data_IF_389761227767
#
_entry.id   IF_389761227767
#
_cell.length_a   1.000
_cell.length_b   1.000
_cell.length_c   1.000
_cell.angle_alpha   90.00
_cell.angle_beta   90.00
_cell.angle_gamma   90.00
#
_symmetry.space_group_name_H-M   'P 1'
#
loop_
_entity.id
_entity.type
_entity.pdbx_description
1 polymer ?
#
# COMPACT_ATOMS: atom_id res chain seq x y z
N UNK A 1 -0.06 -7.62 7.33
CA UNK A 1 -1.21 -7.93 8.62
C UNK A 1 -0.38 -7.17 9.93
N UNK A 2 -1.10 -5.78 10.21
CA UNK A 2 -0.36 -5.25 10.98
C UNK A 2 -1.11 -5.62 12.15
N UNK A 3 -0.23 -5.14 13.53
CA UNK A 3 -0.99 -5.36 14.57
C UNK A 3 -2.17 -5.83 15.17
N UNK A 4 -3.19 -5.00 14.51
CA UNK A 4 -4.30 -4.87 14.38
C UNK A 4 -5.44 -6.13 13.79
N UNK A 5 -4.82 -6.47 13.16
CA UNK A 5 -5.32 -7.84 12.21
C UNK A 5 -5.22 -9.01 13.69
N UNK A 6 -4.08 -9.18 13.82
CA UNK A 6 -4.18 -10.32 15.03
C UNK A 6 -5.44 -10.08 16.18
N UNK A 7 -5.65 -8.92 17.01
CA UNK A 7 -7.34 -8.96 17.25
C UNK A 7 -8.38 -9.22 16.33
N UNK A 8 -8.48 -9.49 15.41
CA UNK A 8 -9.28 -10.40 14.62
C UNK A 8 -9.54 -11.69 14.29
N UNK A 9 -8.49 -12.39 15.22
CA UNK A 9 -8.38 -13.81 15.16
C UNK A 9 -9.29 -14.38 15.94
N UNK A 10 -9.79 -15.61 15.74
CA UNK A 10 -10.91 -16.05 16.49
C UNK A 10 -10.06 -16.82 17.64
N UNK A 11 -9.09 -17.12 17.41
CA UNK A 11 -8.09 -17.97 18.38
C UNK A 11 -7.11 -17.06 19.44
N UNK A 12 -7.29 -15.63 19.49
CA UNK A 12 -6.58 -14.97 20.42
C UNK A 12 -7.81 -13.98 21.01
N UNK A 13 -7.48 -14.22 22.53
CA UNK A 13 -8.08 -12.86 23.05
C UNK A 13 -8.44 -11.27 22.68
N UNK A 14 -8.94 -10.96 22.69
CA UNK A 14 -9.26 -9.36 22.15
C UNK A 14 -8.70 -8.46 23.28
N UNK A 15 -6.93 -8.76 23.01
CA UNK A 15 -6.69 -7.29 24.07
C UNK A 15 -5.93 -6.23 23.34
N UNK A 16 -7.01 -4.93 23.35
CA UNK A 16 -6.39 -3.63 23.06
C UNK A 16 -5.41 -3.02 24.09
N UNK A 17 -4.05 -3.15 23.53
CA UNK A 17 -3.16 -2.60 24.42
C UNK A 17 -2.80 -1.17 23.46
N UNK A 18 -1.42 -0.52 24.29
CA UNK A 18 -1.22 0.33 23.82
C UNK A 18 -0.75 0.52 21.97
N UNK A 19 0.10 -0.47 21.80
CA UNK A 19 0.56 -0.75 20.56
C UNK A 19 -1.21 -0.52 19.45
N UNK A 20 -1.92 -1.19 20.21
CA UNK A 20 -2.97 -1.19 18.90
C UNK A 20 -3.76 0.02 18.64
N UNK A 21 -4.11 0.63 20.56
CA UNK A 21 -4.37 1.92 20.22
C UNK A 21 -3.60 3.03 19.25
N UNK A 22 -1.65 2.91 19.55
CA UNK A 22 -1.01 3.92 18.54
C UNK A 22 -1.19 3.69 16.85
N UNK A 23 -1.44 2.27 16.97
CA UNK A 23 -1.51 2.02 15.42
C UNK A 23 -3.23 2.54 15.26
N UNK A 24 -4.17 2.45 15.62
CA UNK A 24 -5.07 2.57 15.16
C UNK A 24 -5.61 4.31 15.18
N UNK A 25 -4.53 5.37 16.09
CA UNK A 25 -4.22 6.76 16.22
C UNK A 25 -3.96 6.97 15.01
N UNK A 26 -2.61 6.27 14.01
CA UNK A 26 -2.27 6.57 13.04
C UNK A 26 -2.91 6.46 11.96
N UNK A 27 -3.72 5.18 11.86
CA UNK A 27 -4.58 5.06 10.42
C UNK A 27 -5.78 6.31 10.38
N UNK A 28 -6.33 6.53 11.61
CA UNK A 28 -7.29 7.75 11.44
C UNK A 28 -6.97 8.67 11.23
N UNK A 29 -5.81 9.07 12.23
CA UNK A 29 -5.10 10.52 11.75
C UNK A 29 -4.83 10.66 10.12
N UNK A 30 -3.83 9.70 9.26
CA UNK A 30 -3.67 9.71 7.68
C UNK A 30 -5.47 9.68 7.03
N UNK A 31 -6.32 9.08 8.01
CA UNK A 31 -7.27 9.01 6.88
C UNK A 31 -8.15 10.25 7.05
N UNK A 32 -8.19 10.99 8.23
CA UNK A 32 -8.70 12.23 8.11
C UNK A 32 -7.92 13.32 7.38
N UNK A 33 -6.30 13.34 7.51
CA UNK A 33 -5.89 14.09 6.61
C UNK A 33 -5.77 13.96 5.69
N UNK A 34 -5.94 13.23 4.70
CA UNK A 34 -6.34 13.20 3.32
C UNK A 34 -7.94 12.40 3.02
N UNK A 35 -8.74 13.12 3.99
CA UNK A 35 -10.35 12.81 3.55
C UNK A 35 -11.32 13.35 2.14
N UNK A 36 -10.36 14.60 1.68
CA UNK A 36 -10.85 15.50 0.76
C UNK A 36 -10.39 14.81 -0.70
N UNK A 37 -8.92 14.20 -0.47
CA UNK A 37 -8.19 13.72 -1.73
C UNK A 37 -9.11 12.51 -2.22
N UNK A 38 -9.07 12.84 -3.40
CA UNK A 38 -10.03 11.34 -4.02
C UNK A 38 -8.88 11.00 -5.41
N UNK A 39 -9.06 9.60 -5.57
CA UNK A 39 -8.77 8.79 -6.48
C UNK A 39 -8.97 9.44 -8.19
N UNK A 40 -8.83 9.58 -9.00
CA UNK A 40 -8.70 10.18 -10.51
C UNK A 40 -8.62 8.84 -11.30
N UNK A 41 -9.53 8.04 -11.62
CA UNK A 41 -9.10 7.35 -13.21
C UNK A 41 -8.27 7.34 -14.36
N UNK A 42 -7.43 6.34 -14.81
CA UNK A 42 -6.83 6.86 -15.87
C UNK A 42 -7.37 6.91 -16.94
N UNK A 43 -6.16 7.97 -17.52
CA UNK A 43 -6.41 8.49 -18.54
C UNK A 43 -6.36 7.87 -19.72
N UNK A 44 -6.46 7.08 -20.94
CA UNK A 44 -6.21 6.43 -22.18
C UNK A 44 -5.83 7.35 -23.42
N UNK A 45 -6.67 8.67 -23.41
CA UNK A 45 -6.42 9.22 -24.44
C UNK A 45 -5.38 9.77 -25.01
N UNK A 46 -4.78 10.22 -26.38
CA UNK A 46 -3.37 10.99 -26.69
C UNK A 46 -2.97 11.86 -26.02
N UNK A 47 -2.03 11.38 -25.94
CA UNK A 47 -1.14 12.80 -25.28
C UNK A 47 -1.57 13.24 -23.85
N UNK A 48 -2.27 12.28 -23.23
CA UNK A 48 -2.13 12.51 -21.75
C UNK A 48 -0.56 12.23 -20.93
N UNK A 49 -0.72 12.61 -19.81
CA UNK A 49 0.62 12.18 -19.15
C UNK A 49 0.94 10.88 -18.79
N UNK A 50 2.16 10.54 -18.98
CA UNK A 50 2.43 8.64 -18.76
C UNK A 50 1.80 8.41 -17.74
N UNK A 51 1.44 7.23 -17.45
CA UNK A 51 0.89 6.33 -16.31
C UNK A 51 2.41 5.63 -15.92
N UNK A 52 2.34 5.95 -14.40
CA UNK A 52 4.00 5.65 -13.76
C UNK A 52 3.06 4.39 -12.80
N UNK A 53 4.05 3.26 -12.22
CA UNK A 53 3.68 2.94 -10.58
C UNK A 53 5.23 2.72 -10.08
N UNK A 54 4.76 3.18 -9.02
CA UNK A 54 6.01 3.36 -8.27
C UNK A 54 5.48 2.33 -6.59
N UNK A 55 6.49 1.84 -6.36
CA UNK A 55 6.75 0.67 -5.83
C UNK A 55 7.93 0.58 -4.31
N UNK A 56 7.62 0.24 -3.47
CA UNK A 56 8.56 -0.47 -2.31
C UNK A 56 8.34 -1.08 -1.49
N UNK A 57 9.00 -1.98 -1.02
CA UNK A 57 8.82 -2.87 0.12
C UNK A 57 9.56 -3.51 0.78
N UNK A 58 9.36 -4.43 1.89
CA UNK A 58 10.37 -4.82 2.62
C UNK A 58 9.73 -5.81 3.23
N UNK A 59 10.23 -6.67 4.49
CA UNK A 59 10.49 -8.10 4.68
C UNK A 59 8.46 -8.15 5.71
N UNK A 60 8.36 -6.74 6.26
CA UNK A 60 6.88 -6.72 6.84
C UNK A 60 5.75 -6.55 5.52
N UNK A 61 5.71 -5.78 4.41
CA UNK A 61 4.73 -5.17 3.90
C UNK A 61 4.99 -5.06 2.34
N UNK A 62 4.12 -5.12 1.03
CA UNK A 62 4.73 -4.40 0.12
C UNK A 62 3.93 -3.22 -0.75
N UNK A 63 3.84 -1.95 -1.14
CA UNK A 63 3.18 -0.98 -1.16
C UNK A 63 3.26 -0.87 -2.96
N UNK A 64 2.50 0.00 -3.54
CA UNK A 64 2.67 0.32 -4.39
C UNK A 64 1.58 1.82 -5.16
N UNK A 65 2.19 2.83 -5.90
CA UNK A 65 1.00 3.45 -6.51
C UNK A 65 1.07 3.19 -8.10
N UNK A 66 -0.54 3.58 -8.46
CA UNK A 66 -0.66 3.87 -9.70
C UNK A 66 -0.97 5.16 -9.76
N UNK A 67 -0.26 6.41 -10.65
CA UNK A 67 -0.44 7.85 -10.77
C UNK A 67 -0.12 7.75 -12.04
N UNK A 68 -0.79 9.22 -12.66
CA UNK A 68 -0.38 9.69 -13.96
C UNK A 68 -0.38 11.29 -14.38
N UNK A 69 0.88 11.20 -15.14
CA UNK A 69 1.77 12.62 -14.84
C UNK A 69 3.05 12.72 -15.18
N UNK A 70 3.57 13.09 -15.95
CA UNK A 70 5.11 13.67 -16.60
C UNK A 70 5.90 13.46 -15.05
N UNK A 71 5.65 13.74 -13.76
CA UNK A 71 6.41 14.09 -12.92
C UNK A 71 5.72 12.83 -11.71
N UNK A 72 6.00 11.74 -11.80
CA UNK A 72 5.13 10.82 -10.55
C UNK A 72 5.15 11.19 -9.28
N UNK A 73 5.61 12.07 -8.47
CA UNK A 73 5.50 12.89 -7.27
C UNK A 73 4.53 14.01 -7.39
N UNK A 74 3.78 14.39 -8.26
CA UNK A 74 3.05 15.20 -8.38
C UNK A 74 1.91 15.12 -9.33
N UNK A 75 1.64 13.63 -9.62
CA UNK A 75 1.14 13.13 -10.80
C UNK A 75 -0.25 12.63 -9.27
N UNK A 76 -1.29 12.75 -10.50
CA UNK A 76 -2.57 12.13 -9.74
C UNK A 76 -2.76 11.15 -9.26
N UNK A 77 -3.59 10.26 -8.29
CA UNK A 77 -3.19 9.16 -7.81
C UNK A 77 -4.75 8.33 -8.69
N UNK A 78 -4.31 7.10 -9.09
CA UNK A 78 -5.39 6.54 -10.03
C UNK A 78 -5.47 4.71 -9.31
N UNK A 79 -4.86 4.42 -8.12
CA UNK A 79 -4.63 3.09 -6.92
C UNK A 79 -4.07 3.18 -6.13
N UNK A 80 -4.08 2.40 -5.25
CA UNK A 80 -2.85 2.39 -4.49
C UNK A 80 -3.25 0.57 -4.25
N UNK A 81 -2.00 0.03 -4.15
CA UNK A 81 -1.72 -1.14 -3.88
C UNK A 81 -0.73 -1.65 -2.17
N UNK A 82 -1.57 -2.53 -1.48
CA UNK A 82 -0.74 -2.94 -0.63
C UNK A 82 -0.92 -4.28 -0.27
N UNK A 83 0.06 -5.04 0.23
CA UNK A 83 -0.05 -6.81 0.77
C UNK A 83 1.10 -7.38 1.99
N UNK A 84 0.93 -8.34 2.33
CA UNK A 84 1.63 -8.51 3.35
C UNK A 84 2.26 -10.19 2.15
N UNK A 85 3.68 -9.90 1.66
CA UNK A 85 4.12 -10.65 1.47
C UNK A 85 4.21 -12.59 2.55
N UNK A 86 4.22 -13.20 1.51
CA UNK A 86 4.03 -15.29 2.05
C UNK A 86 5.32 -15.18 3.27
N UNK A 87 4.65 -16.19 3.99
CA UNK A 87 6.02 -16.05 4.92
C UNK A 87 7.33 -16.75 4.69
N UNK A 88 7.23 -17.39 2.76
CA UNK A 88 8.44 -17.47 1.88
C UNK A 88 8.86 -16.75 1.56
N UNK A 89 7.55 -15.35 0.91
CA UNK A 89 8.03 -14.45 0.54
C UNK A 89 9.42 -13.25 1.34
N UNK A 90 9.06 -13.37 2.63
CA UNK A 90 9.23 -12.11 3.62
C UNK A 90 11.17 -12.82 3.80
N UNK A 91 11.72 -13.66 3.65
CA UNK A 91 12.78 -14.54 3.44
C UNK A 91 13.25 -13.91 2.37
N UNK A 92 12.75 -13.32 1.16
CA UNK A 92 13.37 -12.96 0.21
C UNK A 92 14.53 -11.89 0.37
N UNK A 93 15.80 -11.52 0.11
CA UNK A 93 16.82 -10.49 -0.03
C UNK A 93 15.25 -8.99 -0.38
N UNK A 94 16.02 -8.13 0.05
CA UNK A 94 15.27 -6.77 -0.43
C UNK A 94 15.02 -6.46 -1.36
N UNK A 95 15.95 -6.66 -2.14
CA UNK A 95 15.92 -6.39 -4.08
C UNK A 95 14.86 -7.13 -4.59
N UNK A 96 14.77 -8.29 -4.24
CA UNK A 96 13.76 -9.38 -4.76
C UNK A 96 12.75 -9.24 -4.13
N UNK A 97 12.07 -8.53 -2.60
CA UNK A 97 11.20 -7.81 -2.58
C UNK A 97 10.30 -7.10 -2.74
N UNK A 98 11.28 -5.73 -3.23
CA UNK A 98 10.84 -4.76 -4.25
C UNK A 98 10.42 -5.13 -5.65
N UNK A 99 11.10 -6.03 -6.39
CA UNK A 99 10.88 -6.26 -7.65
C UNK A 99 9.31 -7.44 -7.36
N UNK A 100 9.36 -7.69 -6.44
CA UNK A 100 7.79 -8.44 -6.36
C UNK A 100 6.89 -7.24 -5.64
N UNK A 101 7.02 -6.37 -5.32
CA UNK A 101 6.24 -5.47 -4.92
C UNK A 101 5.18 -4.68 -6.37
N UNK A 102 6.58 -4.76 -7.08
CA UNK A 102 6.28 -4.19 -8.58
C UNK A 102 5.13 -5.53 -9.55
N UNK A 103 5.85 -6.41 -9.60
CA UNK A 103 4.68 -7.69 -10.21
C UNK A 103 3.29 -7.99 -9.15
N UNK A 104 3.30 -8.22 -8.13
CA UNK A 104 1.82 -7.82 -7.45
C UNK A 104 1.46 -6.69 -7.92
N UNK A 105 1.63 -5.51 -7.67
CA UNK A 105 0.50 -4.17 -8.13
C UNK A 105 0.48 -4.49 -9.65
N UNK A 106 1.19 -4.96 -10.70
CA UNK A 106 0.87 -5.23 -12.37
C UNK A 106 -0.41 -5.84 -12.11
N UNK A 107 -0.58 -7.30 -11.07
CA UNK A 107 -1.19 -8.23 -11.75
C UNK A 107 -2.51 -7.99 -10.78
N UNK A 108 -2.53 -7.01 -10.45
CA UNK A 108 -3.99 -6.33 -9.67
C UNK A 108 -4.45 -5.24 -10.52
N UNK A 109 -3.48 -4.60 -11.08
CA UNK A 109 -4.25 -3.32 -11.79
C UNK A 109 -3.78 -3.60 -13.39
#
# INVERSE_FOLDING_TARGET
>A
MGHLHVLASSTNSFQWDQTAQQAFKEVKAKALAFRDEYIVPLDYTPGVGAINLVTDGCATGIGGVVNQGNEWQKAWVAAFFSAKPSTTQQKYPVHKIKMLAGMETMMRY
#
